data_IF_804786912468
#
_entry.id   IF_804786912468
#
_cell.length_a   1.000
_cell.length_b   1.000
_cell.length_c   1.000
_cell.angle_alpha   90.00
_cell.angle_beta   90.00
_cell.angle_gamma   90.00
#
_symmetry.space_group_name_H-M   'P 1'
#
loop_
_entity.id
_entity.type
_entity.pdbx_description
1 polymer ?
#
# COMPACT_ATOMS: atom_id res chain seq x y z
N UNK A 1 -0.75 7.22 -0.26
CA UNK A 1 -1.52 6.26 -0.61
C UNK A 1 -3.29 6.22 0.07
N UNK A 2 -3.39 6.99 1.18
CA UNK A 2 -4.60 7.27 1.55
C UNK A 2 -5.49 7.83 0.17
N UNK A 3 -4.84 8.75 -0.51
CA UNK A 3 -5.76 9.42 -1.40
C UNK A 3 -5.89 8.13 -2.75
N UNK A 4 -4.93 7.31 -2.97
CA UNK A 4 -4.60 6.54 -3.89
C UNK A 4 -5.58 5.12 -3.72
N UNK A 5 -6.11 4.79 -2.36
CA UNK A 5 -6.71 3.81 -2.19
C UNK A 5 -7.75 4.39 -0.98
N UNK A 6 -8.65 4.66 -1.55
CA UNK A 6 -9.51 5.20 -0.48
C UNK A 6 -10.65 4.22 0.43
N UNK A 7 -10.48 4.43 1.54
CA UNK A 7 -11.31 3.72 2.72
C UNK A 7 -11.05 2.43 2.70
N UNK A 8 -9.44 2.12 1.71
CA UNK A 8 -9.42 0.87 1.73
C UNK A 8 -7.79 0.30 2.99
N UNK A 9 -7.30 1.33 3.56
CA UNK A 9 -6.23 0.99 4.64
C UNK A 9 -6.97 0.79 5.63
N UNK A 10 -6.28 -0.68 6.07
CA UNK A 10 -7.01 -0.88 7.32
C UNK A 10 -6.20 -0.51 8.40
N UNK A 11 -4.84 -0.18 8.34
CA UNK A 11 -3.93 0.66 9.36
C UNK A 11 -3.09 1.53 8.70
N UNK A 12 -1.81 1.84 9.53
CA UNK A 12 -0.99 3.20 8.21
C UNK A 12 -0.06 2.22 7.89
N UNK A 13 0.54 2.97 6.99
CA UNK A 13 1.67 2.55 5.89
C UNK A 13 2.72 2.07 6.67
N UNK A 14 3.40 0.96 6.81
CA UNK A 14 4.71 0.74 7.03
C UNK A 14 5.92 1.14 5.60
N UNK A 15 6.70 2.50 6.37
CA UNK A 15 7.69 2.70 4.99
C UNK A 15 8.81 2.05 5.48
N UNK A 16 9.75 1.11 5.06
CA UNK A 16 11.29 0.54 4.78
C UNK A 16 12.01 1.32 3.93
N UNK A 17 13.31 1.48 4.06
CA UNK A 17 14.53 2.16 2.90
C UNK A 17 15.43 0.95 3.38
N UNK A 18 15.48 0.27 2.08
CA UNK A 18 16.72 -0.80 2.04
C UNK A 18 18.03 -0.61 0.83
N UNK A 19 18.64 0.02 1.15
CA UNK A 19 19.82 0.86 0.23
C UNK A 19 18.73 2.37 -0.56
N UNK A 20 18.82 2.36 -1.74
CA UNK A 20 18.57 3.19 -3.08
C UNK A 20 16.76 2.36 -2.72
N UNK A 21 16.60 1.37 -2.42
CA UNK A 21 15.00 0.50 -2.62
C UNK A 21 14.09 1.35 -1.58
N UNK A 22 12.99 1.80 -1.99
CA UNK A 22 11.97 2.29 -0.90
C UNK A 22 10.93 1.62 -1.01
N UNK A 23 10.38 0.40 0.18
CA UNK A 23 9.64 -0.75 0.50
C UNK A 23 8.25 0.24 1.43
N UNK A 24 7.12 0.37 0.46
CA UNK A 24 6.19 0.91 0.97
C UNK A 24 5.06 -0.51 1.36
N UNK A 25 4.93 -1.05 2.43
CA UNK A 25 4.07 -2.03 3.02
C UNK A 25 2.62 -1.38 3.17
N UNK A 26 1.23 -1.78 3.11
CA UNK A 26 -0.08 -1.44 3.24
C UNK A 26 -0.46 -2.48 3.62
N UNK A 27 -1.87 -2.51 4.55
CA UNK A 27 -2.53 -3.10 4.81
C UNK A 27 -3.53 -2.66 4.23
N UNK A 28 -4.67 -3.80 3.31
CA UNK A 28 -5.92 -3.61 2.63
C UNK A 28 -6.37 -4.16 3.00
N UNK A 29 -8.15 -3.62 2.98
CA UNK A 29 -9.11 -4.24 3.18
C UNK A 29 -10.17 -5.17 1.76
N UNK A 30 -10.77 -6.20 1.81
CA UNK A 30 -11.06 -6.84 0.26
C UNK A 30 -12.06 -6.24 0.17
N UNK A 31 -12.33 -5.16 0.20
CA UNK A 31 -13.29 -3.86 -0.85
C UNK A 31 -13.32 -4.08 -2.49
N UNK A 32 -12.03 -3.83 -2.86
CA UNK A 32 -11.96 -3.80 -4.45
C UNK A 32 -11.62 -5.06 -4.99
N UNK A 33 -11.79 -6.10 -6.36
CA UNK A 33 -11.41 -6.41 -7.24
C UNK A 33 -9.95 -6.59 -7.17
N UNK A 34 -9.16 -8.01 -7.54
CA UNK A 34 -8.06 -7.76 -7.55
C UNK A 34 -7.53 -7.14 -9.13
N UNK A 35 -7.97 -7.35 -10.01
CA UNK A 35 -7.35 -6.22 -11.20
C UNK A 35 -7.31 -4.83 -11.31
N UNK A 36 -8.21 -4.43 -10.10
CA UNK A 36 -8.21 -3.19 -9.63
C UNK A 36 -6.67 -3.02 -8.72
N UNK A 37 -7.00 -3.55 -7.97
CA UNK A 37 -5.53 -3.63 -6.95
C UNK A 37 -4.38 -4.03 -7.98
N UNK A 38 -4.18 -4.67 -8.21
CA UNK A 38 -2.81 -4.70 -9.31
C UNK A 38 -2.51 -3.30 -10.58
N UNK A 39 -3.47 -2.97 -10.71
CA UNK A 39 -3.54 -1.69 -11.97
C UNK A 39 -3.08 -0.76 -10.50
N UNK A 40 -3.47 -0.54 -9.83
CA UNK A 40 -2.99 0.61 -8.64
C UNK A 40 -1.70 0.77 -8.30
N UNK A 41 -1.66 -0.97 -7.75
CA UNK A 41 -0.51 -1.36 -7.48
C UNK A 41 0.73 -0.94 -8.38
N UNK A 42 0.47 -1.22 -9.58
CA UNK A 42 1.75 -0.83 -10.66
C UNK A 42 1.75 0.72 -11.08
N UNK A 43 0.81 1.51 -11.09
CA UNK A 43 0.58 2.89 -11.29
C UNK A 43 1.25 3.60 -9.96
N UNK A 44 1.12 2.94 -8.85
CA UNK A 44 1.85 3.49 -7.99
C UNK A 44 3.15 3.80 -7.85
N UNK A 45 3.73 2.05 -7.72
CA UNK A 45 4.95 1.92 -8.05
C UNK A 45 5.97 2.81 -9.01
N UNK A 46 5.01 2.50 -10.55
CA UNK A 46 5.80 3.74 -11.57
C UNK A 46 5.90 5.08 -10.86
N UNK A 47 4.66 6.03 -11.12
CA UNK A 47 4.92 7.18 -10.56
C UNK A 47 5.51 7.65 -9.35
N UNK A 48 5.34 6.79 -8.44
CA UNK A 48 6.91 7.33 -7.00
C UNK A 48 7.82 6.85 -7.35
N UNK A 49 8.66 5.91 -8.15
CA UNK A 49 9.66 5.59 -8.63
C UNK A 49 9.99 6.96 -9.80
N UNK A 50 9.23 6.97 -10.75
CA UNK A 50 9.24 8.59 -11.63
C UNK A 50 9.60 10.19 -10.49
N UNK A 51 8.80 10.18 -10.00
CA UNK A 51 8.60 11.33 -8.63
C UNK A 51 10.22 11.12 -7.48
N UNK A 52 10.45 10.02 -6.82
CA UNK A 52 11.51 9.82 -6.18
C UNK A 52 12.36 9.63 -6.93
N UNK A 53 13.04 9.01 -8.22
CA UNK A 53 14.13 8.88 -8.87
C UNK A 53 14.84 7.78 -7.82
N UNK A 54 14.05 6.80 -7.46
CA UNK A 54 14.75 5.45 -6.80
C UNK A 54 13.65 4.25 -7.08
N UNK A 55 14.30 2.86 -7.19
CA UNK A 55 13.23 1.84 -7.33
C UNK A 55 12.25 2.22 -6.36
N UNK A 56 11.24 1.86 -6.53
CA UNK A 56 9.81 1.83 -5.21
C UNK A 56 8.83 0.85 -5.51
N UNK A 57 8.77 -0.36 -4.35
CA UNK A 57 8.39 -1.80 -3.98
C UNK A 57 7.22 -1.68 -2.83
N UNK A 58 5.83 -2.05 -3.88
CA UNK A 58 4.70 -2.07 -3.16
C UNK A 58 4.47 -3.40 -2.25
N UNK A 59 4.54 -3.49 -1.23
CA UNK A 59 3.98 -5.23 -0.81
C UNK A 59 2.53 -4.35 0.16
N UNK A 60 1.80 -5.42 -0.76
CA UNK A 60 0.13 -5.03 -0.44
C UNK A 60 -0.09 -6.22 0.54
N UNK A 61 -1.01 -6.39 1.63
CA UNK A 61 -1.20 -7.18 2.02
C UNK A 61 -2.84 -7.30 2.83
N UNK A 62 -3.61 -8.43 2.38
CA UNK A 62 -5.37 -7.89 2.24
C UNK A 62 -5.46 -8.60 3.44
N UNK A 63 -6.41 -8.14 4.21
CA UNK A 63 -7.32 -8.53 5.54
C UNK A 63 -8.29 -8.65 5.12
N UNK A 64 -9.28 -9.58 5.70
CA UNK A 64 -11.08 -9.83 5.60
C UNK A 64 -11.62 -8.12 6.80
N UNK A 65 -10.93 -8.05 7.78
CA UNK A 65 -11.72 -6.92 8.58
C UNK A 65 -10.08 -6.05 9.45
N UNK A 66 -10.49 -4.59 9.65
CA UNK A 66 -9.38 -3.94 10.23
C UNK A 66 -9.26 -4.72 11.81
N UNK A 67 -7.86 -4.82 12.45
CA UNK A 67 -7.89 -5.65 13.16
C UNK A 67 -7.74 -4.82 14.39
N UNK A 68 -8.98 -5.15 15.53
CA UNK A 68 -8.68 -4.26 16.84
C UNK A 68 -7.63 -4.65 17.89
N UNK A 69 -6.84 -3.99 18.57
CA UNK A 69 -6.06 -4.33 19.64
C UNK A 69 -6.54 -4.37 20.80
N UNK A 70 -7.90 -3.39 20.99
CA UNK A 70 -8.49 -3.52 22.34
C UNK A 70 -9.58 -2.49 22.09
N UNK A 71 -10.79 -2.74 22.94
CA UNK A 71 -11.71 -2.27 22.87
C UNK A 71 -11.94 -1.27 24.01
N UNK A 72 -12.16 0.19 23.84
CA UNK A 72 -11.84 1.26 25.37
C UNK A 72 -13.01 1.75 25.46
#
# INVERSE_FOLDING_TARGET
LYGTFPGMLADAVVLKRRANLLVVCALLLRTLPPAKLHFLGGYTETLLAHFYKCPVRLELQTVPARVPYKYL
#
